data_IF_476896638105
#
_entry.id   IF_476896638105
#
_cell.length_a   1.000
_cell.length_b   1.000
_cell.length_c   1.000
_cell.angle_alpha   90.00
_cell.angle_beta   90.00
_cell.angle_gamma   90.00
#
_symmetry.space_group_name_H-M   'P 1'
#
loop_
_entity.id
_entity.type
_entity.pdbx_description
1 polymer ?
#
# COMPACT_ATOMS: atom_id res chain seq x y z
N UNK A 1 -7.46 37.09 -16.34
CA UNK A 1 -6.37 38.10 -16.05
C UNK A 1 -6.84 39.76 -15.54
N UNK A 2 -6.47 40.53 -14.46
CA UNK A 2 -7.13 41.87 -13.56
C UNK A 2 -6.39 42.72 -14.19
N UNK A 3 -7.49 43.45 -14.69
CA UNK A 3 -7.56 44.75 -15.59
C UNK A 3 -7.33 45.93 -14.32
N UNK A 4 -5.91 46.91 -14.23
CA UNK A 4 -5.64 47.53 -13.53
C UNK A 4 -5.66 49.29 -14.26
N UNK A 5 -6.64 49.78 -13.54
CA UNK A 5 -6.82 51.45 -14.30
C UNK A 5 -5.91 52.04 -13.03
N UNK A 6 -4.47 52.65 -13.96
CA UNK A 6 -3.91 53.76 -13.63
C UNK A 6 -3.41 53.50 -12.03
N UNK A 7 -2.40 52.86 -11.73
CA UNK A 7 -1.29 52.73 -10.74
C UNK A 7 -0.43 54.50 -10.44
N UNK A 8 -0.65 55.02 -9.15
CA UNK A 8 0.26 56.23 -8.77
C UNK A 8 1.94 55.07 -8.55
N UNK A 9 2.73 55.58 -9.24
CA UNK A 9 4.23 55.07 -8.78
C UNK A 9 4.37 54.68 -7.65
N UNK A 10 4.16 53.54 -7.28
CA UNK A 10 5.05 52.68 -5.93
C UNK A 10 5.07 51.27 -6.16
N UNK A 11 5.96 50.37 -6.33
CA UNK A 11 6.63 49.26 -6.56
C UNK A 11 5.70 47.93 -6.30
N UNK A 12 4.95 47.17 -6.81
CA UNK A 12 4.49 46.26 -6.00
C UNK A 12 5.45 45.02 -5.90
N UNK A 13 6.17 44.90 -4.69
CA UNK A 13 6.94 44.44 -4.01
C UNK A 13 6.67 42.84 -3.42
N UNK A 14 7.08 41.88 -3.77
CA UNK A 14 6.75 40.43 -3.71
C UNK A 14 6.04 40.33 -1.99
N UNK A 15 5.40 38.88 -2.48
CA UNK A 15 5.00 38.32 -1.46
C UNK A 15 5.35 38.09 -0.14
N UNK A 16 6.96 38.36 -0.26
CA UNK A 16 7.60 37.68 1.50
C UNK A 16 7.90 38.79 2.62
N UNK A 17 7.43 39.75 1.98
CA UNK A 17 7.20 41.02 3.32
C UNK A 17 6.07 41.90 2.95
N UNK A 18 5.38 41.48 4.06
CA UNK A 18 4.79 42.70 4.54
C UNK A 18 3.06 43.52 4.36
N UNK A 19 2.46 43.25 3.14
CA UNK A 19 1.84 44.46 2.48
C UNK A 19 0.89 43.73 1.56
N UNK A 20 -0.57 43.39 2.04
CA UNK A 20 -1.25 43.32 0.53
C UNK A 20 -2.12 44.33 0.41
N UNK A 21 -2.62 44.14 -1.19
CA UNK A 21 -3.60 45.32 -1.30
C UNK A 21 -5.03 44.80 -0.87
N UNK A 22 -5.59 45.77 -0.07
CA UNK A 22 -7.03 45.47 -0.36
C UNK A 22 -8.11 46.53 -0.81
N UNK A 23 -9.46 46.46 -1.14
CA UNK A 23 -10.55 46.81 -1.17
C UNK A 23 -11.19 47.74 -0.30
N UNK A 24 -11.22 48.97 -0.16
CA UNK A 24 -12.09 49.45 0.84
C UNK A 24 -13.69 49.54 0.37
N UNK A 25 -14.44 49.39 1.14
CA UNK A 25 -15.94 49.73 1.05
C UNK A 25 -16.23 50.80 0.15
N UNK A 26 -15.05 52.13 0.25
CA UNK A 26 -15.55 53.32 -1.04
C UNK A 26 -14.74 53.30 -2.10
N UNK A 27 -14.36 52.31 -2.37
CA UNK A 27 -13.20 51.90 -3.40
C UNK A 27 -12.08 52.59 -3.79
N UNK A 28 -11.69 53.02 -2.45
CA UNK A 28 -10.28 53.38 -1.95
C UNK A 28 -9.22 51.87 -1.75
N UNK A 29 -7.84 52.04 -2.46
CA UNK A 29 -7.12 51.07 -2.00
C UNK A 29 -6.30 51.29 -0.84
N UNK A 30 -5.75 51.09 -0.33
CA UNK A 30 -4.94 51.14 0.89
C UNK A 30 -3.98 49.56 1.24
N UNK A 31 -2.45 49.97 1.49
CA UNK A 31 -1.88 48.29 1.48
C UNK A 31 -1.70 48.49 3.04
N UNK A 32 -2.24 46.76 3.32
CA UNK A 32 -2.37 46.71 5.01
C UNK A 32 -2.02 45.34 5.26
N UNK A 33 -1.66 44.63 6.01
CA UNK A 33 -1.08 42.94 6.11
C UNK A 33 -2.07 42.47 5.74
N UNK A 34 -1.44 40.90 5.24
CA UNK A 34 -2.04 40.02 4.42
C UNK A 34 -3.17 39.45 5.94
N UNK A 35 -2.89 39.67 6.69
CA UNK A 35 -3.97 38.94 7.96
C UNK A 35 -5.52 39.47 8.16
N UNK A 36 -5.23 40.41 7.05
CA UNK A 36 -7.00 41.76 7.47
C UNK A 36 -8.23 40.75 6.77
N UNK A 37 -9.30 40.71 7.48
CA UNK A 37 -10.40 39.88 6.64
C UNK A 37 -10.91 40.42 5.98
N UNK A 38 -10.21 41.68 5.22
CA UNK A 38 -10.68 42.31 4.09
C UNK A 38 -10.50 41.13 2.93
N UNK A 39 -11.46 41.21 2.13
CA UNK A 39 -11.58 40.50 0.29
C UNK A 39 -10.39 41.42 -0.29
N UNK A 40 -9.83 39.49 -0.83
CA UNK A 40 -8.44 40.40 -1.54
C UNK A 40 -9.08 40.74 -3.41
N UNK A 41 -8.63 41.63 -4.00
CA UNK A 41 -8.95 42.28 -5.03
C UNK A 41 -8.79 41.36 -6.24
N UNK A 42 -7.21 40.26 -6.46
CA UNK A 42 -7.11 39.31 -7.30
C UNK A 42 -6.54 38.68 -6.29
N UNK A 43 -6.78 36.97 -6.40
CA UNK A 43 -5.88 36.09 -5.95
C UNK A 43 -5.45 35.27 -6.90
N UNK A 44 -3.74 35.28 -7.05
CA UNK A 44 -3.04 34.52 -8.10
C UNK A 44 -3.71 32.81 -7.46
N UNK A 45 -4.59 31.57 -7.56
CA UNK A 45 -4.58 30.76 -7.31
C UNK A 45 -2.87 30.00 -7.00
N UNK A 46 -2.64 29.52 -6.01
CA UNK A 46 -1.59 28.90 -5.94
C UNK A 46 -1.51 27.24 -7.05
N UNK A 47 -0.09 27.69 -7.95
CA UNK A 47 -0.19 26.76 -9.04
C UNK A 47 -0.18 25.53 -8.29
N UNK A 48 -1.49 24.93 -8.83
CA UNK A 48 -1.20 23.01 -8.43
C UNK A 48 -0.11 22.33 -8.92
N UNK A 49 0.51 22.92 -7.93
CA UNK A 49 1.94 21.95 -7.45
C UNK A 49 1.73 20.76 -7.85
N UNK A 50 2.16 20.08 -9.19
CA UNK A 50 2.09 18.31 -10.16
C UNK A 50 2.04 17.37 -8.85
N UNK A 51 1.35 17.21 -8.17
CA UNK A 51 1.08 16.28 -7.30
C UNK A 51 2.09 15.29 -7.67
N UNK A 52 3.31 14.75 -7.81
CA UNK A 52 4.04 13.65 -8.19
C UNK A 52 3.87 12.33 -7.53
N UNK A 53 3.53 11.63 -7.81
CA UNK A 53 2.98 10.03 -7.25
C UNK A 53 4.60 9.98 -6.17
N UNK A 54 4.13 9.40 -5.12
CA UNK A 54 4.79 9.07 -4.07
C UNK A 54 5.69 7.64 -4.71
N UNK A 55 6.67 7.43 -4.21
CA UNK A 55 7.38 6.23 -5.19
C UNK A 55 7.89 5.70 -4.02
N UNK A 56 7.09 4.29 -3.83
CA UNK A 56 8.00 3.34 -2.57
C UNK A 56 8.05 1.99 -3.31
N UNK A 57 9.40 1.44 -2.98
CA UNK A 57 9.25 0.25 -2.97
C UNK A 57 9.83 -0.74 -1.78
N UNK A 58 9.34 -2.26 -2.10
CA UNK A 58 9.91 -2.85 -0.92
C UNK A 58 10.53 -4.39 -1.53
N UNK A 59 11.53 -4.46 -0.94
CA UNK A 59 12.27 -5.43 -1.23
C UNK A 59 12.61 -6.68 -0.41
N UNK A 60 13.15 -8.41 -0.64
CA UNK A 60 13.54 -8.81 0.52
C UNK A 60 14.46 -9.56 -0.17
N UNK A 61 15.74 -9.79 0.49
CA UNK A 61 16.94 -10.28 0.24
C UNK A 61 16.03 -12.31 0.36
N UNK A 62 15.09 -12.51 1.08
CA UNK A 62 15.20 -13.90 1.82
C UNK A 62 13.30 -13.69 2.12
N UNK A 63 12.67 -13.85 0.99
CA UNK A 63 11.13 -14.04 0.82
C UNK A 63 11.03 -15.57 1.12
N UNK A 64 11.69 -16.19 1.14
CA UNK A 64 12.01 -18.18 2.20
C UNK A 64 12.71 -17.97 3.31
N UNK A 65 12.81 -16.91 4.05
CA UNK A 65 13.66 -16.53 5.50
C UNK A 65 12.80 -16.54 6.43
N UNK A 66 11.23 -16.75 6.49
CA UNK A 66 10.45 -17.29 7.69
C UNK A 66 10.81 -18.09 8.64
N UNK A 67 10.95 -18.06 9.94
CA UNK A 67 11.76 -18.76 11.03
C UNK A 67 13.15 -19.27 11.21
N UNK A 68 14.13 -18.42 10.46
CA UNK A 68 15.41 -18.02 9.46
C UNK A 68 15.43 -17.35 10.10
N UNK A 69 17.29 -17.28 11.27
CA UNK A 69 18.18 -15.87 11.35
C UNK A 69 17.85 -14.97 10.17
N UNK A 70 18.05 -13.21 10.54
CA UNK A 70 18.13 -12.57 9.59
C UNK A 70 16.80 -12.11 8.30
N UNK A 71 16.37 -12.99 8.39
CA UNK A 71 15.39 -12.64 7.59
C UNK A 71 14.90 -11.27 7.51
N UNK A 72 14.78 -10.81 6.53
CA UNK A 72 14.52 -9.38 6.63
C UNK A 72 13.90 -8.52 5.35
N UNK A 73 13.05 -7.56 5.27
CA UNK A 73 12.53 -6.45 4.32
C UNK A 73 13.25 -5.63 4.21
N UNK A 74 13.48 -4.46 3.17
CA UNK A 74 13.60 -3.42 2.67
C UNK A 74 12.53 -2.27 2.65
N UNK A 75 12.40 -1.36 2.49
CA UNK A 75 11.47 -0.37 2.29
C UNK A 75 12.16 0.86 2.20
N UNK A 76 11.91 1.31 0.58
CA UNK A 76 12.86 2.70 0.11
C UNK A 76 11.08 3.66 -0.35
N UNK A 77 11.97 4.91 0.12
CA UNK A 77 10.92 5.85 -0.71
C UNK A 77 11.49 7.21 -1.17
N UNK A 78 10.96 6.45 -2.73
CA UNK A 78 11.33 7.72 -3.54
C UNK A 78 10.36 9.27 -3.42
N UNK A 79 11.34 9.91 -3.09
CA UNK A 79 10.96 11.37 -2.71
C UNK A 79 11.41 11.98 -3.84
N UNK A 80 10.48 12.85 -4.86
CA UNK A 80 10.79 14.08 -4.49
C UNK A 80 8.99 15.22 -4.88
N UNK A 81 9.21 15.73 -3.89
CA UNK A 81 7.88 16.80 -3.64
C UNK A 81 7.09 16.87 -2.41
N UNK A 82 6.36 15.70 -2.03
CA UNK A 82 5.55 15.11 -1.07
C UNK A 82 5.73 15.40 0.35
N UNK A 83 5.66 15.99 1.70
CA UNK A 83 6.00 16.26 2.79
C UNK A 83 5.03 14.66 3.46
N UNK A 84 6.15 13.63 4.04
CA UNK A 84 5.84 12.30 4.02
C UNK A 84 5.57 12.54 5.81
N UNK A 85 4.55 12.67 6.08
CA UNK A 85 4.03 12.69 7.68
C UNK A 85 4.05 10.92 8.09
N UNK A 86 4.55 10.32 8.02
CA UNK A 86 4.89 8.74 8.43
C UNK A 86 5.24 8.18 6.98
N UNK A 87 6.25 7.00 7.56
CA UNK A 87 6.79 5.97 7.09
C UNK A 87 7.34 4.71 7.45
N UNK A 88 6.81 3.75 7.52
CA UNK A 88 6.59 2.66 8.47
C UNK A 88 5.83 1.27 7.90
N UNK A 89 6.67 0.10 8.43
CA UNK A 89 6.38 -1.14 8.59
C UNK A 89 5.58 -1.76 8.96
N UNK A 90 4.42 -2.70 8.29
CA UNK A 90 3.04 -3.35 8.93
C UNK A 90 2.56 -4.81 8.70
N UNK A 91 2.38 -5.48 9.71
CA UNK A 91 2.30 -7.05 9.27
C UNK A 91 0.16 -6.69 8.12
N UNK A 92 0.33 -7.44 7.43
CA UNK A 92 -0.65 -6.75 6.33
C UNK A 92 -2.07 -8.50 7.11
N UNK A 93 -1.93 -9.87 7.29
CA UNK A 93 -2.47 -10.98 7.61
C UNK A 93 -1.91 -11.36 8.49
N UNK A 94 -2.69 -11.84 9.95
CA UNK A 94 -2.63 -12.81 10.38
C UNK A 94 -3.22 -13.63 10.07
N UNK A 95 -2.88 -15.13 10.38
CA UNK A 95 -3.02 -16.45 9.98
C UNK A 95 -3.59 -17.49 10.90
N UNK A 96 -3.48 -17.03 12.33
CA UNK A 96 -3.85 -17.77 13.39
C UNK A 96 -5.06 -16.81 14.16
N UNK A 97 -5.90 -17.83 14.49
CA UNK A 97 -7.37 -16.95 14.89
C UNK A 97 -7.39 -16.29 16.41
N UNK A 98 -6.27 -16.00 17.06
CA UNK A 98 -5.78 -15.47 18.13
C UNK A 98 -5.97 -13.86 17.45
N UNK A 99 -6.53 -12.64 17.70
CA UNK A 99 -6.23 -11.49 17.42
C UNK A 99 -6.35 -10.42 18.63
N UNK A 100 -5.00 -9.96 18.45
CA UNK A 100 -4.43 -9.10 19.58
C UNK A 100 -3.95 -7.54 19.17
N UNK A 101 -4.18 -6.35 19.82
CA UNK A 101 -4.01 -5.08 19.45
C UNK A 101 -2.55 -4.78 19.04
N UNK A 102 -1.29 -5.72 18.99
CA UNK A 102 -0.21 -5.54 18.18
C UNK A 102 -0.01 -6.66 17.04
N UNK A 103 -0.95 -6.92 17.04
CA UNK A 103 -0.93 -8.51 15.85
C UNK A 103 -0.56 -7.78 14.80
N UNK A 104 -1.01 -6.78 14.19
CA UNK A 104 -0.68 -6.13 12.78
C UNK A 104 0.78 -5.26 13.11
N UNK A 105 1.60 -5.30 14.13
CA UNK A 105 2.66 -4.68 13.79
C UNK A 105 3.63 -5.40 13.37
N UNK A 106 4.46 -5.10 12.54
CA UNK A 106 5.71 -5.46 11.77
C UNK A 106 6.62 -5.78 13.06
N UNK A 107 6.96 -7.16 13.67
CA UNK A 107 7.33 -8.01 14.40
C UNK A 107 9.14 -7.62 14.13
N UNK A 108 10.02 -7.83 15.22
CA UNK A 108 10.94 -8.01 15.30
C UNK A 108 11.23 -6.30 15.27
N UNK A 109 12.76 -6.03 14.70
CA UNK A 109 13.61 -4.29 15.24
C UNK A 109 13.53 -4.12 13.44
N UNK A 110 12.87 -2.85 13.69
CA UNK A 110 12.95 -1.86 12.94
C UNK A 110 14.44 -0.70 12.87
N UNK A 111 15.01 -0.96 11.79
CA UNK A 111 16.52 0.22 11.60
C UNK A 111 16.09 0.75 10.61
N UNK A 112 15.87 2.37 11.39
CA UNK A 112 15.89 3.42 10.34
C UNK A 112 17.02 3.87 9.99
N UNK A 113 17.64 3.22 8.67
CA UNK A 113 18.90 3.65 8.13
C UNK A 113 18.94 4.77 7.63
N UNK A 114 17.73 5.51 7.33
CA UNK A 114 17.99 6.74 6.88
C UNK A 114 16.43 7.42 6.93
N UNK A 115 15.70 8.68 6.74
CA UNK A 115 14.16 9.41 6.26
C UNK A 115 13.63 8.25 5.32
N UNK A 116 14.35 8.07 4.54
CA UNK A 116 14.32 6.91 3.06
C UNK A 116 14.31 5.64 3.08
N UNK A 117 14.92 5.26 4.12
CA UNK A 117 14.99 3.49 3.87
C UNK A 117 15.04 3.42 4.97
N UNK A 118 14.01 2.40 5.79
CA UNK A 118 13.98 1.14 6.55
C UNK A 118 13.92 0.18 6.01
N UNK A 119 14.74 -0.73 7.15
CA UNK A 119 15.35 -1.80 7.32
C UNK A 119 14.28 -2.54 8.37
N UNK A 120 13.02 -3.84 8.36
CA UNK A 120 13.04 -4.74 8.86
C UNK A 120 13.31 -6.00 8.84
N UNK A 121 14.12 -5.91 10.28
CA UNK A 121 14.42 -7.39 10.85
C UNK A 121 13.43 -8.57 11.59
N UNK A 122 13.34 -9.27 11.06
CA UNK A 122 12.13 -10.27 11.36
C UNK A 122 12.36 -11.35 12.61
N UNK A 123 11.78 -11.95 13.33
CA UNK A 123 12.39 -12.73 14.79
C UNK A 123 12.56 -13.98 13.75
N UNK A 124 13.37 -15.02 14.48
CA UNK A 124 13.79 -16.36 14.11
C UNK A 124 12.71 -17.04 14.72
N UNK A 125 11.69 -16.64 14.62
CA UNK A 125 10.23 -17.14 14.96
C UNK A 125 9.21 -17.58 13.71
N UNK A 126 8.48 -18.18 14.36
CA UNK A 126 7.24 -18.09 13.33
C UNK A 126 6.78 -16.48 13.22
N UNK A 127 6.57 -16.07 14.13
CA UNK A 127 6.37 -14.22 13.84
C UNK A 127 7.08 -13.87 12.33
N UNK A 128 8.03 -14.16 12.11
CA UNK A 128 8.80 -13.49 10.80
C UNK A 128 8.22 -14.04 9.36
N UNK A 129 6.96 -14.70 9.62
CA UNK A 129 6.27 -15.06 8.68
C UNK A 129 5.34 -13.99 8.50
N UNK A 130 4.65 -14.04 7.41
CA UNK A 130 3.10 -13.13 6.71
C UNK A 130 3.53 -12.28 5.41
N UNK A 131 2.37 -11.63 5.41
CA UNK A 131 2.40 -10.49 4.76
C UNK A 131 2.58 -9.07 5.19
N UNK A 132 3.44 -8.65 4.92
CA UNK A 132 3.62 -7.03 5.15
C UNK A 132 3.52 -5.97 4.14
N UNK A 133 3.35 -4.84 4.70
CA UNK A 133 3.67 -3.60 3.38
C UNK A 133 4.56 -2.53 4.34
N UNK A 134 4.85 -1.91 3.18
CA UNK A 134 5.86 -0.96 3.52
C UNK A 134 4.90 0.37 3.38
N UNK A 135 4.62 1.46 4.47
CA UNK A 135 3.98 2.07 3.28
C UNK A 135 4.15 4.05 4.43
N UNK A 136 3.48 4.97 3.35
CA UNK A 136 3.72 5.90 3.53
C UNK A 136 2.26 6.89 3.50
N UNK A 137 2.39 7.82 4.42
CA UNK A 137 1.14 8.34 4.69
C UNK A 137 1.85 10.02 4.17
N UNK A 138 1.07 10.84 3.48
CA UNK A 138 0.99 11.99 3.46
C UNK A 138 -0.11 12.91 3.80
N UNK A 139 -0.28 14.28 3.76
CA UNK A 139 -1.10 15.19 3.81
C UNK A 139 -2.73 14.75 3.36
N UNK A 140 -2.45 13.91 2.43
CA UNK A 140 -3.57 13.70 0.91
C UNK A 140 -3.53 12.17 1.13
N UNK A 141 -2.93 11.65 1.36
CA UNK A 141 -2.73 10.17 0.43
C UNK A 141 -1.84 8.91 1.43
N UNK A 142 -2.14 7.61 1.40
CA UNK A 142 -1.41 7.03 1.80
C UNK A 142 -0.92 5.95 0.64
N UNK A 143 -0.12 5.39 0.16
CA UNK A 143 0.82 5.16 -0.57
C UNK A 143 1.22 3.54 0.14
N UNK A 144 0.69 2.29 -0.35
CA UNK A 144 1.40 1.02 0.27
C UNK A 144 2.00 0.12 -0.67
N UNK A 145 3.16 -0.45 -0.55
CA UNK A 145 3.87 -1.63 -1.23
C UNK A 145 3.53 -2.60 -0.11
N UNK A 146 2.87 -4.68 -0.63
CA UNK A 146 3.00 -5.33 -0.08
C UNK A 146 3.82 -5.74 -0.34
N UNK A 147 4.98 -6.83 1.06
CA UNK A 147 5.73 -7.82 0.35
C UNK A 147 5.47 -9.36 1.16
N UNK A 148 5.38 -10.36 0.64
CA UNK A 148 5.67 -11.29 1.79
C UNK A 148 6.89 -11.93 2.04
N UNK A 149 6.79 -12.75 3.04
CA UNK A 149 7.63 -13.42 3.64
C UNK A 149 7.11 -15.11 4.42
N UNK A 150 7.51 -16.41 3.57
CA UNK A 150 6.99 -17.88 3.93
C UNK A 150 8.01 -17.75 4.71
N UNK A 151 7.89 -19.37 5.43
CA UNK A 151 8.19 -20.23 5.44
C UNK A 151 9.41 -20.93 5.30
N UNK A 152 10.44 -20.90 5.46
CA UNK A 152 11.92 -21.89 4.56
C UNK A 152 11.27 -23.25 4.32
N UNK A 153 11.18 -23.81 5.58
CA UNK A 153 10.02 -25.11 5.52
C UNK A 153 9.31 -25.35 4.64
N UNK A 154 8.05 -24.40 4.22
CA UNK A 154 7.20 -24.34 3.66
C UNK A 154 7.22 -25.77 2.65
N UNK A 155 5.92 -26.53 1.97
CA UNK A 155 5.86 -27.34 1.57
C UNK A 155 5.16 -27.00 0.05
N UNK A 156 4.61 -25.89 -0.07
CA UNK A 156 4.01 -25.38 -0.72
C UNK A 156 4.03 -23.42 -1.56
N UNK A 157 4.03 -23.72 -2.90
CA UNK A 157 4.72 -22.19 -3.34
C UNK A 157 3.85 -22.10 -4.38
N UNK A 158 3.84 -20.68 -4.96
CA UNK A 158 3.07 -20.61 -6.12
C UNK A 158 4.33 -20.72 -7.41
N UNK A 159 3.62 -21.19 -7.99
CA UNK A 159 4.23 -22.00 -9.49
C UNK A 159 5.38 -21.61 -10.25
N UNK A 160 4.65 -20.05 -10.49
CA UNK A 160 5.50 -19.28 -11.54
C UNK A 160 6.03 -18.54 -10.26
N UNK A 161 6.72 -18.69 -8.80
CA UNK A 161 7.26 -17.57 -8.01
C UNK A 161 6.93 -16.53 -7.96
N UNK A 162 5.39 -16.18 -8.19
CA UNK A 162 4.96 -14.73 -8.05
C UNK A 162 3.85 -14.56 -7.13
N UNK A 163 4.00 -13.85 -6.08
CA UNK A 163 3.33 -13.63 -4.62
C UNK A 163 2.33 -12.80 -5.07
N UNK A 164 2.44 -11.84 -6.55
CA UNK A 164 1.34 -10.79 -6.58
C UNK A 164 0.83 -11.18 -7.86
N UNK A 165 -0.09 -11.23 -8.09
CA UNK A 165 -1.19 -11.42 -9.51
C UNK A 165 -2.19 -9.91 -9.88
N UNK A 166 -1.83 -9.55 -11.21
CA UNK A 166 -2.39 -8.07 -11.39
C UNK A 166 -3.31 -8.60 -12.98
N UNK A 167 -4.55 -8.78 -12.76
CA UNK A 167 -5.32 -8.71 -13.82
C UNK A 167 -6.56 -7.12 -14.02
N UNK A 168 -7.13 -7.55 -15.06
CA UNK A 168 -8.32 -6.95 -14.65
C UNK A 168 -9.65 -7.14 -15.13
N UNK A 169 -10.92 -6.56 -14.81
CA UNK A 169 -12.42 -7.27 -14.43
C UNK A 169 -12.53 -7.28 -16.07
N UNK A 170 -13.35 -8.64 -15.56
CA UNK A 170 -13.11 -9.64 -17.18
C UNK A 170 -12.40 -10.78 -17.19
N UNK A 171 -11.32 -11.15 -16.87
CA UNK A 171 -10.04 -11.61 -17.07
C UNK A 171 -9.98 -12.81 -16.43
N UNK A 172 -9.95 -13.73 -17.05
CA UNK A 172 -10.31 -15.46 -16.30
C UNK A 172 -8.74 -15.22 -15.78
N UNK A 173 -8.26 -15.52 -14.61
CA UNK A 173 -7.29 -16.36 -13.97
C UNK A 173 -7.27 -17.53 -13.37
N UNK A 174 -6.25 -18.07 -13.33
CA UNK A 174 -5.40 -18.97 -12.36
C UNK A 174 -4.73 -19.11 -11.38
N UNK A 175 -5.10 -19.12 -10.17
CA UNK A 175 -3.87 -19.69 -9.25
C UNK A 175 -3.43 -20.98 -9.29
N UNK A 176 -2.04 -20.96 -9.10
CA UNK A 176 -1.67 -22.17 -8.95
C UNK A 176 -0.26 -21.85 -7.75
N UNK A 177 -0.47 -23.27 -6.92
CA UNK A 177 0.86 -23.88 -6.08
C UNK A 177 1.42 -25.11 -6.65
N UNK A 178 2.31 -25.07 -6.38
CA UNK A 178 2.93 -26.73 -6.22
C UNK A 178 3.66 -26.99 -5.23
N UNK A 179 3.65 -28.32 -4.72
CA UNK A 179 4.37 -29.23 -3.55
C UNK A 179 5.99 -28.93 -3.81
N UNK A 180 6.72 -28.47 -2.70
CA UNK A 180 8.24 -28.38 -2.89
C UNK A 180 9.08 -29.87 -2.49
N UNK A 181 8.27 -30.33 -2.23
CA UNK A 181 8.62 -31.67 -1.28
C UNK A 181 8.01 -32.86 -2.35
N UNK A 182 7.53 -32.88 -2.86
CA UNK A 182 6.47 -33.47 -4.20
C UNK A 182 5.24 -34.21 -3.56
N UNK A 183 5.43 -34.50 -2.13
CA UNK A 183 4.84 -35.63 -1.48
C UNK A 183 3.43 -35.05 -0.79
N UNK A 184 3.06 -33.75 -1.25
CA UNK A 184 1.60 -32.75 -0.57
C UNK A 184 0.68 -33.56 -2.24
N UNK A 185 -0.53 -34.73 -1.35
CA UNK A 185 -1.44 -35.31 -2.26
C UNK A 185 -2.45 -33.75 -2.32
N UNK A 186 -3.16 -33.89 -3.43
CA UNK A 186 -4.47 -32.92 -3.56
C UNK A 186 -5.39 -33.11 -2.69
N UNK A 187 -5.56 -34.50 -2.31
CA UNK A 187 -6.80 -34.67 -1.36
C UNK A 187 -6.03 -33.65 -0.12
N UNK A 188 -7.38 -32.94 0.22
CA UNK A 188 -6.54 -32.44 1.72
C UNK A 188 -6.85 -31.06 1.29
N UNK A 189 -6.32 -30.35 -0.08
CA UNK A 189 -6.33 -28.90 -0.10
C UNK A 189 -7.11 -28.00 -0.06
N UNK A 190 -6.68 -26.65 0.70
CA UNK A 190 -7.98 -26.16 1.14
C UNK A 190 -7.36 -24.75 0.50
N UNK A 191 -8.00 -24.09 0.03
CA UNK A 191 -7.88 -22.82 -0.36
C UNK A 191 -9.01 -21.27 0.42
N UNK A 192 -8.29 -20.56 0.90
CA UNK A 192 -8.97 -19.39 1.23
C UNK A 192 -8.42 -18.14 1.04
N UNK A 193 -9.42 -16.93 0.98
CA UNK A 193 -9.53 -15.77 0.65
C UNK A 193 -9.38 -15.26 2.18
N UNK A 194 -8.31 -13.71 1.76
CA UNK A 194 -8.60 -12.97 2.70
C UNK A 194 -8.96 -11.73 1.82
N UNK A 195 -9.72 -10.93 2.73
CA UNK A 195 -10.15 -9.63 2.30
C UNK A 195 -10.00 -8.58 3.00
N UNK A 196 -9.60 -7.01 2.62
CA UNK A 196 -8.99 -5.91 3.41
C UNK A 196 -10.42 -5.60 4.14
N UNK A 197 -11.44 -5.51 4.27
CA UNK A 197 -12.65 -4.82 4.69
C UNK A 197 -13.35 -6.27 5.71
N UNK A 198 -13.25 -7.27 5.34
CA UNK A 198 -13.63 -8.42 6.28
C UNK A 198 -13.10 -9.43 6.27
N UNK A 199 -12.20 -9.63 7.28
CA UNK A 199 -10.70 -10.67 6.92
C UNK A 199 -11.19 -12.11 8.55
N UNK A 200 -12.44 -11.53 8.52
CA UNK A 200 -13.26 -13.00 9.20
C UNK A 200 -14.05 -13.64 8.19
N UNK A 201 -13.29 -14.88 8.21
CA UNK A 201 -14.06 -15.79 7.63
C UNK A 201 -14.74 -16.36 5.80
N UNK A 202 -14.45 -15.54 4.98
CA UNK A 202 -14.64 -15.39 3.71
C UNK A 202 -14.09 -17.02 3.14
N UNK A 203 -14.52 -17.92 3.59
CA UNK A 203 -14.06 -19.04 3.18
C UNK A 203 -14.78 -19.38 1.18
N UNK A 204 -14.17 -19.55 0.90
CA UNK A 204 -13.75 -19.29 -1.04
C UNK A 204 -14.46 -20.39 -1.02
N UNK A 205 -15.80 -20.99 -1.61
CA UNK A 205 -16.35 -22.17 -1.46
C UNK A 205 -15.28 -23.60 -2.19
N UNK A 206 -15.51 -24.21 -0.94
CA UNK A 206 -14.18 -25.06 -0.89
C UNK A 206 -13.82 -25.62 -2.22
N UNK A 207 -13.10 -24.69 -3.14
CA UNK A 207 -12.24 -25.91 -3.82
C UNK A 207 -11.16 -26.96 -3.90
N UNK A 208 -12.01 -27.90 -2.77
CA UNK A 208 -11.43 -28.96 -2.08
C UNK A 208 -10.55 -30.10 -3.01
N UNK A 209 -9.24 -29.66 -3.22
CA UNK A 209 -8.82 -31.44 -4.04
C UNK A 209 -8.18 -31.09 -5.13
N UNK A 210 -7.55 -29.38 -4.79
CA UNK A 210 -6.49 -29.12 -6.17
C UNK A 210 -5.44 -28.20 -5.63
N UNK A 211 -4.76 -28.37 -6.23
CA UNK A 211 -3.05 -27.21 -6.30
C UNK A 211 -3.15 -26.08 -7.14
N UNK A 212 -4.89 -25.73 -7.45
CA UNK A 212 -4.81 -24.57 -8.75
C UNK A 212 -6.76 -24.04 -8.03
N UNK A 213 -6.53 -22.84 -8.42
CA UNK A 213 -7.89 -21.95 -8.19
C UNK A 213 -8.07 -21.02 -9.54
N UNK A 214 -9.42 -21.64 -10.45
CA UNK A 214 -9.24 -20.70 -11.39
C UNK A 214 -10.53 -19.74 -11.32
N UNK A 215 -10.47 -18.28 -11.23
CA UNK A 215 -11.74 -17.54 -11.15
C UNK A 215 -11.97 -16.66 -12.40
N UNK A 216 -13.04 -16.82 -12.65
CA UNK A 216 -13.48 -17.11 -13.98
C UNK A 216 -14.27 -15.29 -14.45
N UNK A 217 -14.33 -14.69 -15.18
CA UNK A 217 -14.65 -13.20 -15.51
C UNK A 217 -14.12 -12.32 -13.94
N UNK A 218 -12.78 -12.28 -13.86
CA UNK A 218 -12.59 -11.59 -12.48
C UNK A 218 -13.17 -10.52 -12.18
N UNK A 219 -13.66 -10.17 -11.16
CA UNK A 219 -14.45 -8.95 -9.72
C UNK A 219 -13.23 -8.08 -9.22
N UNK A 220 -13.55 -7.20 -9.31
CA UNK A 220 -13.44 -6.01 -7.98
C UNK A 220 -13.47 -6.76 -6.26
N UNK A 221 -14.19 -7.38 -6.65
CA UNK A 221 -14.71 -8.48 -4.88
C UNK A 221 -14.13 -9.78 -4.81
N UNK A 222 -12.86 -10.19 -6.28
CA UNK A 222 -11.61 -11.22 -6.18
C UNK A 222 -10.83 -10.84 -5.81
N UNK A 223 -10.34 -9.50 -5.17
CA UNK A 223 -9.10 -8.83 -5.17
C UNK A 223 -9.15 -8.81 -3.50
N UNK A 224 -7.47 -9.83 -3.45
CA UNK A 224 -7.34 -10.23 -1.91
C UNK A 224 -6.55 -10.96 -1.81
N UNK A 225 -6.06 -11.65 -0.60
CA UNK A 225 -4.76 -12.69 -0.57
C UNK A 225 -5.18 -13.80 -0.46
N UNK A 226 -4.84 -14.75 -1.48
CA UNK A 226 -5.62 -16.30 -1.66
C UNK A 226 -4.59 -17.25 -0.73
N UNK A 227 -4.83 -18.30 0.19
CA UNK A 227 -4.17 -19.23 1.10
C UNK A 227 -4.21 -20.51 0.57
N UNK A 228 -3.47 -21.12 0.91
CA UNK A 228 -3.28 -22.45 -0.20
C UNK A 228 -2.94 -23.32 1.09
N UNK A 229 -3.27 -24.05 1.71
CA UNK A 229 -2.86 -25.15 2.64
C UNK A 229 -3.90 -26.70 2.81
N UNK A 230 -2.91 -27.18 3.10
CA UNK A 230 -3.49 -28.94 3.25
C UNK A 230 -4.58 -29.05 4.71
N UNK A 231 -5.27 -29.40 4.46
CA UNK A 231 -6.14 -29.56 5.61
C UNK A 231 -5.57 -30.19 7.45
N UNK A 232 -5.98 -29.40 8.35
CA UNK A 232 -4.65 -29.56 9.59
C UNK A 232 -3.73 -28.83 9.48
N UNK A 233 -3.15 -28.35 8.84
CA UNK A 233 -1.64 -27.29 8.98
C UNK A 233 -1.58 -26.28 8.89
N UNK A 234 -2.64 -25.13 8.69
CA UNK A 234 -2.47 -24.08 8.85
C UNK A 234 -2.35 -23.52 10.30
N UNK A 235 -2.36 -23.64 11.01
CA UNK A 235 -1.83 -23.56 12.66
C UNK A 235 -0.08 -24.02 12.53
N UNK A 236 0.22 -25.23 12.21
CA UNK A 236 2.02 -25.39 11.61
C UNK A 236 2.35 -24.33 10.61
N UNK A 237 1.37 -22.92 9.87
CA UNK A 237 2.36 -22.35 9.14
C UNK A 237 2.77 -22.78 8.00
N UNK A 238 2.35 -24.36 7.29
CA UNK A 238 2.72 -25.09 6.01
C UNK A 238 1.79 -24.32 4.73
N UNK A 239 1.70 -23.59 4.18
CA UNK A 239 1.05 -22.61 3.76
C UNK A 239 1.81 -21.66 2.76
N UNK A 240 1.15 -21.75 1.44
CA UNK A 240 1.02 -20.66 -0.10
C UNK A 240 0.05 -19.54 0.21
N UNK A 241 0.64 -18.70 -0.44
CA UNK A 241 -0.29 -17.60 -0.37
C UNK A 241 0.09 -16.84 -1.88
N UNK A 242 -0.84 -16.30 -2.39
CA UNK A 242 -1.03 -15.49 -3.61
C UNK A 242 -1.82 -14.20 -3.47
N UNK A 243 -1.28 -12.92 -3.85
CA UNK A 243 -1.92 -11.47 -3.69
C UNK A 243 -2.57 -11.12 -4.92
N UNK A 244 -4.08 -11.24 -5.17
CA UNK A 244 -4.79 -11.08 -6.78
C UNK A 244 -4.98 -9.51 -6.35
N UNK A 245 -4.34 -8.85 -7.64
CA UNK A 245 -5.19 -7.19 -7.55
C UNK A 245 -6.16 -7.29 -8.91
N UNK A 246 -7.36 -6.56 -8.94
CA UNK A 246 -8.23 -6.55 -9.91
C UNK A 246 -8.01 -5.14 -10.07
N UNK A 247 -7.92 -4.65 -11.46
CA UNK A 247 -7.55 -3.46 -11.43
C UNK A 247 -9.19 -3.07 -11.96
N UNK A 248 -9.72 -2.45 -11.97
CA UNK A 248 -11.10 -1.57 -12.76
C UNK A 248 -10.19 -0.68 -13.67
N UNK A 249 -11.54 -1.17 -14.66
CA UNK A 249 -11.44 -0.38 -16.20
C UNK A 249 -11.47 1.21 -15.70
N UNK A 250 -10.04 1.89 -16.05
CA UNK A 250 -10.65 3.48 -16.66
C UNK A 250 -11.49 3.63 -16.82
N UNK A 251 -12.29 4.19 -16.54
CA UNK A 251 -13.43 4.85 -17.06
C UNK A 251 -13.31 6.48 -17.90
N UNK A 252 -12.58 6.35 -19.77
CA UNK A 252 -12.75 7.22 -20.22
C UNK A 252 -14.04 8.03 -19.99
N UNK A 253 -13.77 9.33 -19.52
CA UNK A 253 -15.14 9.66 -19.79
C UNK A 253 -14.45 10.23 -20.76
N UNK A 254 -15.05 9.90 -22.37
CA UNK A 254 -15.55 10.67 -23.96
C UNK A 254 -16.86 12.27 -23.44
N UNK A 255 -15.75 13.05 -23.31
CA UNK A 255 -16.46 14.69 -23.31
C UNK A 255 -17.37 14.22 -24.84
#
# INVERSE_FOLDING_TARGET
MCIFPAWSNGDATLFESERCVHQQVNNGWRKLPCTSYLRFACEKAPSPRPILPIRIIAATPSPYGGGLLDASFICLLGSENEDILTFSTRRLVRLTEAITFDSYTAPGDSDTVSPVLLRQTLPATIEGLGFFECSSLTASRVTSVPLAILLSTRELQPIDGRFTKTVHVGDDITLSVMSTTGMVGEDGIRWRKFTDIDWADSLIGMSSGSLSHTIQSASVSDAGVYVTYEDGTLEQHLFSFIRLIVKGTLFHFTL
#
